data_IF_411551048207
#
_entry.id   IF_411551048207
#
_cell.length_a   1.000
_cell.length_b   1.000
_cell.length_c   1.000
_cell.angle_alpha   90.00
_cell.angle_beta   90.00
_cell.angle_gamma   90.00
#
_symmetry.space_group_name_H-M   'P 1'
#
loop_
_entity.id
_entity.type
_entity.pdbx_description
1 polymer ?
#
# COMPACT_ATOMS: atom_id res chain seq x y z
N UNK A 1 16.57 14.79 3.26
CA UNK A 1 16.29 13.43 3.41
C UNK A 1 15.85 12.17 4.43
N UNK A 2 15.64 11.12 3.60
CA UNK A 2 14.68 10.39 4.18
C UNK A 2 15.42 9.19 5.20
N UNK A 3 14.84 9.05 6.02
CA UNK A 3 15.62 8.29 7.17
C UNK A 3 15.09 6.86 6.17
N UNK A 4 15.66 5.43 6.24
CA UNK A 4 14.80 4.34 5.76
C UNK A 4 14.14 3.99 7.17
N UNK A 5 12.59 3.63 6.57
CA UNK A 5 11.58 3.34 7.06
C UNK A 5 10.47 4.50 7.47
N UNK A 6 11.42 5.63 6.98
CA UNK A 6 10.04 7.00 6.67
C UNK A 6 9.58 7.04 5.78
N UNK A 7 9.28 6.32 4.60
CA UNK A 7 9.25 6.39 3.77
C UNK A 7 7.75 5.72 3.93
N UNK A 8 6.48 6.41 3.38
CA UNK A 8 5.08 5.96 3.59
C UNK A 8 5.08 4.29 2.51
N UNK A 9 4.28 4.11 3.18
CA UNK A 9 3.43 2.85 2.24
C UNK A 9 2.71 3.39 1.20
N UNK A 10 2.38 2.60 -0.27
CA UNK A 10 1.45 2.94 -1.23
C UNK A 10 0.13 2.55 -1.18
N UNK A 11 -0.51 2.98 -1.06
CA UNK A 11 -2.32 2.29 -1.28
C UNK A 11 -2.86 2.50 -2.57
N UNK A 12 -2.84 1.23 -3.11
CA UNK A 12 -3.63 1.13 -4.51
C UNK A 12 -4.51 0.22 -5.10
N UNK A 13 -5.62 0.76 -5.89
CA UNK A 13 -6.86 -0.49 -6.03
C UNK A 13 -6.54 -1.39 -6.94
N UNK A 14 -6.35 -2.30 -7.53
CA UNK A 14 -6.14 -3.16 -8.41
C UNK A 14 -6.83 -3.16 -9.65
N UNK A 15 -6.50 -2.11 -10.61
CA UNK A 15 -7.20 -2.35 -11.78
C UNK A 15 -8.09 -3.02 -12.87
N UNK A 16 -6.93 -4.47 -12.88
CA UNK A 16 -8.04 -5.47 -13.35
C UNK A 16 -8.92 -5.99 -12.44
N UNK A 17 -8.57 -5.70 -11.00
CA UNK A 17 -10.00 -6.35 -10.17
C UNK A 17 -10.36 -5.57 -9.03
N UNK A 18 -11.20 -4.57 -9.23
CA UNK A 18 -11.82 -3.55 -8.89
C UNK A 18 -12.39 -3.70 -7.61
N UNK A 19 -11.77 -3.50 -6.42
CA UNK A 19 -12.26 -3.86 -4.92
C UNK A 19 -11.00 -4.32 -4.67
N UNK A 20 -9.72 -4.52 -4.92
CA UNK A 20 -9.05 -5.56 -4.52
C UNK A 20 -7.91 -4.04 -4.47
N UNK A 21 -6.98 -4.17 -3.03
CA UNK A 21 -6.03 -3.51 -2.53
C UNK A 21 -4.86 -3.76 -2.36
N UNK A 22 -3.60 -3.19 -2.83
CA UNK A 22 -2.47 -3.17 -2.55
C UNK A 22 -1.59 -2.08 -1.63
N UNK A 23 -0.81 -2.94 -0.68
CA UNK A 23 0.33 -2.20 0.16
C UNK A 23 1.39 -2.36 -0.65
N UNK A 24 2.07 -1.51 -1.16
CA UNK A 24 3.52 -1.51 -1.28
C UNK A 24 4.14 -0.87 -0.48
N UNK A 25 5.29 -0.88 0.10
CA UNK A 25 6.05 -0.66 0.44
C UNK A 25 8.05 -1.21 0.40
N UNK A 26 8.92 -0.37 0.48
CA UNK A 26 10.26 -0.56 0.22
C UNK A 26 11.05 -1.26 1.67
N UNK A 27 11.60 -2.44 1.42
CA UNK A 27 12.00 -2.82 2.76
C UNK A 27 13.89 -2.36 2.81
N UNK A 28 14.23 -2.68 3.91
CA UNK A 28 15.62 -1.99 4.03
C UNK A 28 16.77 -2.20 3.57
N UNK A 29 16.47 -3.53 2.45
CA UNK A 29 17.03 -3.74 1.48
C UNK A 29 17.24 -3.17 0.28
N UNK A 30 16.09 -2.33 0.19
CA UNK A 30 15.86 -1.73 -0.75
C UNK A 30 14.85 -2.29 -2.05
N UNK A 31 14.00 -4.09 -1.72
CA UNK A 31 13.74 -4.32 -2.49
C UNK A 31 12.13 -3.85 -2.11
N UNK A 32 11.00 -4.61 -2.90
CA UNK A 32 9.93 -3.87 -2.65
C UNK A 32 8.91 -5.10 -2.05
N UNK A 33 8.25 -5.01 -1.28
CA UNK A 33 6.96 -5.89 -0.81
C UNK A 33 5.45 -5.25 -1.16
N UNK A 34 4.99 -6.28 -0.90
CA UNK A 34 3.67 -5.99 -1.80
C UNK A 34 2.96 -6.64 -0.94
N UNK A 35 1.89 -6.12 -0.01
CA UNK A 35 0.47 -7.35 0.65
C UNK A 35 -0.84 -6.44 -0.16
N UNK A 36 -1.40 -7.84 -0.55
CA UNK A 36 -2.86 -7.99 -1.37
C UNK A 36 -3.69 -8.11 -0.47
N UNK A 37 -4.90 -7.47 -0.46
CA UNK A 37 -6.07 -7.60 -0.08
C UNK A 37 -7.12 -7.50 -0.69
N UNK A 38 -8.27 -8.38 -0.23
CA UNK A 38 -9.41 -8.63 -1.06
C UNK A 38 -11.25 -8.82 -0.25
N UNK A 39 -11.88 -9.00 -0.69
CA UNK A 39 -13.42 -8.79 -0.11
C UNK A 39 -13.53 -8.00 0.74
N UNK A 40 -14.62 -7.62 1.31
CA UNK A 40 -15.05 -6.39 1.65
C UNK A 40 -14.61 -5.96 2.61
N UNK A 41 -14.31 -4.46 2.91
CA UNK A 41 -13.16 -4.33 3.58
C UNK A 41 -12.30 -3.88 3.22
N UNK A 42 -11.82 -4.18 1.80
CA UNK A 42 -10.07 -4.53 1.02
C UNK A 42 -9.44 -3.27 1.58
N UNK A 43 -9.99 -2.03 1.49
CA UNK A 43 -9.20 -0.56 1.38
C UNK A 43 -8.92 -0.67 2.97
N UNK A 44 -10.03 -0.61 3.71
CA UNK A 44 -9.86 -0.31 5.39
C UNK A 44 -9.17 -1.12 5.90
N UNK A 45 -9.06 -2.52 5.31
CA UNK A 45 -7.85 -3.28 6.12
C UNK A 45 -6.45 -3.10 5.71
N UNK A 46 -6.72 -2.91 4.28
CA UNK A 46 -5.08 -2.30 3.65
C UNK A 46 -4.80 -0.86 4.28
N UNK A 47 -5.53 -0.10 5.03
CA UNK A 47 -5.47 1.21 5.08
C UNK A 47 -4.39 0.98 6.75
N UNK A 48 -5.67 0.21 7.56
CA UNK A 48 -5.06 -0.39 8.98
C UNK A 48 -3.42 -0.48 9.02
N UNK A 49 -3.29 -1.94 7.89
CA UNK A 49 -2.17 -2.34 7.81
C UNK A 49 -1.06 -1.65 7.88
N UNK A 50 -1.85 -0.84 6.43
CA UNK A 50 -0.08 0.68 6.09
C UNK A 50 0.21 1.10 7.52
N UNK A 51 -0.98 1.61 8.20
CA UNK A 51 -0.58 2.90 9.37
C UNK A 51 0.04 1.73 10.70
N UNK A 52 -0.58 0.13 10.90
CA UNK A 52 0.25 -0.50 11.45
C UNK A 52 1.96 -0.61 11.52
N UNK A 53 1.88 -1.24 10.39
CA UNK A 53 3.22 -1.45 10.46
C UNK A 53 3.95 -0.68 9.86
N UNK A 54 3.54 1.01 9.27
CA UNK A 54 4.41 1.73 8.40
C UNK A 54 4.28 3.13 8.76
N UNK A 55 3.37 3.67 10.29
CA UNK A 55 3.27 4.45 10.59
C UNK A 55 1.89 5.33 9.57
N UNK A 56 1.89 5.12 8.43
CA UNK A 56 0.70 5.90 7.07
C UNK A 56 0.96 4.90 6.00
N UNK A 57 0.36 5.95 4.97
CA UNK A 57 0.29 5.39 4.14
C UNK A 57 0.01 6.59 2.97
N UNK A 58 -0.02 6.38 1.42
CA UNK A 58 0.29 7.43 0.59
C UNK A 58 -1.14 6.86 -0.64
N UNK A 59 -1.98 7.17 -0.58
CA UNK A 59 -2.93 6.97 -1.93
C UNK A 59 -2.73 7.26 -3.49
N UNK A 60 -2.10 5.96 -4.07
CA UNK A 60 -2.21 6.03 -5.33
C UNK A 60 -2.83 6.14 -6.20
N UNK A 61 -3.08 6.96 -7.02
CA UNK A 61 -4.33 6.62 -7.87
C UNK A 61 -3.85 5.75 -9.07
N UNK A 62 -4.75 4.75 -9.67
CA UNK A 62 -4.53 3.87 -10.69
C UNK A 62 -5.38 5.05 -11.89
N UNK A 63 -4.19 5.55 -12.28
CA UNK A 63 -4.92 6.89 -13.50
C UNK A 63 -4.35 5.84 -14.84
N UNK A 64 -5.70 5.91 -15.26
CA UNK A 64 -4.90 5.18 -16.45
C UNK A 64 -6.15 5.84 -17.43
N UNK A 65 -5.45 6.62 -17.64
CA UNK A 65 -6.44 7.58 -18.46
C UNK A 65 -6.82 6.81 -19.78
#
# INVERSE_FOLDING_TARGET
>A
MSIPGDDPAFLFEDRPSPGDWHVQWTDDDGGFEMAMFSGPRARERAVIFAERCYGGYEQVRSNQG
#
